data_IF_122164191076
#
_entry.id   IF_122164191076
#
_cell.length_a   1.000
_cell.length_b   1.000
_cell.length_c   1.000
_cell.angle_alpha   90.00
_cell.angle_beta   90.00
_cell.angle_gamma   90.00
#
_symmetry.space_group_name_H-M   'P 1'
#
loop_
_entity.id
_entity.type
_entity.pdbx_description
1 polymer ?
#
# COMPACT_ATOMS: atom_id res chain seq x y z
N UNK A 1 9.19 -14.88 13.45
CA UNK A 1 9.68 -14.94 11.74
C UNK A 1 8.62 -13.67 11.93
N UNK A 2 9.63 -12.59 11.16
CA UNK A 2 8.97 -11.13 11.11
C UNK A 2 8.09 -11.21 10.00
N UNK A 3 7.30 -10.12 9.55
CA UNK A 3 6.12 -9.93 9.12
C UNK A 3 7.01 -9.19 7.65
N UNK A 4 8.19 -8.64 7.54
CA UNK A 4 8.68 -8.34 6.30
C UNK A 4 9.34 -9.34 5.82
N UNK A 5 9.72 -10.58 6.26
CA UNK A 5 9.85 -12.38 6.52
C UNK A 5 8.99 -12.74 5.15
N UNK A 6 7.86 -12.17 4.83
CA UNK A 6 6.51 -12.75 4.76
C UNK A 6 7.08 -12.47 3.19
N UNK A 7 6.16 -13.30 2.63
CA UNK A 7 6.73 -13.24 -0.03
C UNK A 7 5.43 -12.08 0.33
N UNK A 8 5.02 -11.25 0.36
CA UNK A 8 4.61 -10.04 -0.49
C UNK A 8 5.41 -8.82 0.41
N UNK A 9 6.29 -8.98 0.96
CA UNK A 9 7.22 -8.00 1.61
C UNK A 9 8.24 -8.19 0.94
N UNK A 10 8.60 -9.58 0.50
CA UNK A 10 9.90 -10.02 0.12
C UNK A 10 9.85 -9.23 -1.57
N UNK A 11 8.38 -9.47 -2.17
CA UNK A 11 7.92 -8.92 -3.76
C UNK A 11 7.86 -7.54 -3.66
N UNK A 12 7.84 -6.77 -2.30
CA UNK A 12 7.44 -5.56 -2.90
C UNK A 12 9.31 -4.72 -2.52
N UNK A 13 9.92 -5.89 -2.10
CA UNK A 13 11.40 -5.26 -1.85
C UNK A 13 12.26 -4.92 -3.79
N UNK A 14 11.85 -6.18 -4.01
CA UNK A 14 12.33 -5.97 -5.60
C UNK A 14 11.64 -5.71 -6.69
N UNK A 15 10.57 -4.90 -6.42
CA UNK A 15 9.98 -3.31 -7.22
C UNK A 15 10.75 -2.10 -6.74
N UNK A 16 11.38 -1.83 -5.65
CA UNK A 16 11.60 -0.79 -4.87
C UNK A 16 12.67 0.06 -6.43
N UNK A 17 13.67 -0.30 -6.81
CA UNK A 17 14.63 0.35 -8.22
C UNK A 17 13.74 0.99 -9.06
N UNK A 18 12.27 0.70 -9.01
CA UNK A 18 11.53 1.01 -10.65
C UNK A 18 10.40 2.10 -9.70
N UNK A 19 10.00 2.59 -8.59
CA UNK A 19 9.06 2.88 -7.65
C UNK A 19 9.63 4.22 -7.07
N UNK A 20 8.71 5.31 -7.80
CA UNK A 20 8.65 6.69 -6.91
C UNK A 20 8.13 6.73 -5.54
N UNK A 21 8.98 6.56 -4.47
CA UNK A 21 8.50 6.37 -2.73
C UNK A 21 6.80 7.43 -3.01
N UNK A 22 7.81 8.81 -3.28
CA UNK A 22 6.53 10.23 -2.92
C UNK A 22 5.34 9.58 -3.53
N UNK A 23 5.28 9.13 -4.36
CA UNK A 23 4.26 8.91 -5.44
C UNK A 23 3.42 7.85 -4.69
N UNK A 24 3.68 6.76 -4.27
CA UNK A 24 3.26 6.17 -3.61
C UNK A 24 2.74 6.10 -2.14
N UNK A 25 3.73 7.39 -1.56
CA UNK A 25 3.47 7.73 0.16
C UNK A 25 2.09 8.67 -0.37
N UNK A 26 1.88 9.49 -1.14
CA UNK A 26 0.92 10.33 -1.34
C UNK A 26 -0.51 9.92 -1.44
N UNK A 27 -0.51 8.34 -2.53
CA UNK A 27 -1.69 7.19 -2.31
C UNK A 27 -1.88 6.89 -1.54
N UNK A 28 -0.84 5.97 -0.68
CA UNK A 28 -1.17 5.41 1.00
C UNK A 28 -1.62 6.39 1.99
N UNK A 29 -1.43 7.67 1.88
CA UNK A 29 -1.54 8.73 2.98
C UNK A 29 -3.08 9.15 2.39
N UNK A 30 -3.45 9.09 1.40
CA UNK A 30 -4.97 9.06 0.78
C UNK A 30 -5.50 7.97 1.11
N UNK A 31 -5.31 6.73 1.53
CA UNK A 31 -5.96 5.04 1.78
C UNK A 31 -6.08 5.95 3.13
N UNK A 32 -4.84 6.03 3.79
CA UNK A 32 -5.17 5.80 5.10
C UNK A 32 -6.16 7.35 5.67
N UNK A 33 -6.49 8.08 4.94
CA UNK A 33 -7.44 8.91 5.18
C UNK A 33 -8.83 8.90 5.09
N UNK A 34 -9.12 8.22 3.91
CA UNK A 34 -10.62 7.35 3.67
C UNK A 34 -10.48 6.48 4.49
N UNK A 35 -9.47 5.47 5.00
CA UNK A 35 -9.93 4.47 6.16
C UNK A 35 -10.44 4.93 7.55
N UNK A 36 -9.50 6.23 7.83
CA UNK A 36 -10.20 7.14 8.95
C UNK A 36 -11.27 7.75 9.02
N UNK A 37 -11.81 7.91 8.12
CA UNK A 37 -12.92 8.29 7.88
C UNK A 37 -14.61 7.53 8.18
N UNK A 38 -13.59 6.40 8.37
CA UNK A 38 -15.15 5.16 8.77
C UNK A 38 -15.13 4.24 7.39
N UNK A 39 -14.53 4.45 6.22
CA UNK A 39 -14.11 3.06 5.48
C UNK A 39 -13.95 2.23 5.87
N UNK A 40 -13.89 0.85 5.15
CA UNK A 40 -12.91 -0.42 5.07
C UNK A 40 -12.01 -0.25 4.18
N UNK A 41 -10.92 -0.81 4.40
CA UNK A 41 -9.30 -0.54 3.46
C UNK A 41 -9.38 -0.72 2.29
N UNK A 42 -10.76 -1.42 1.86
CA UNK A 42 -10.82 -1.78 0.57
C UNK A 42 -11.75 -0.59 0.09
N UNK A 43 -12.80 -0.07 0.60
CA UNK A 43 -13.35 0.79 -0.33
C UNK A 43 -12.03 1.99 -0.27
N UNK A 44 -11.59 2.48 0.75
CA UNK A 44 -10.57 3.60 0.83
C UNK A 44 -9.55 3.18 -0.35
N UNK A 45 -9.08 2.11 -0.65
CA UNK A 45 -8.45 1.70 -1.72
C UNK A 45 -8.88 2.23 -2.96
N UNK A 46 -10.17 1.76 -3.35
CA UNK A 46 -10.80 2.11 -4.27
C UNK A 46 -10.75 3.67 -4.82
N UNK A 47 -10.85 4.86 -3.81
CA UNK A 47 -11.36 6.10 -3.64
C UNK A 47 -9.81 6.21 -4.18
N UNK A 48 -8.71 5.77 -3.37
CA UNK A 48 -7.61 6.52 -3.44
C UNK A 48 -6.88 5.81 -5.16
N UNK A 49 -7.28 4.98 -5.65
CA UNK A 49 -6.67 4.68 -6.93
C UNK A 49 -7.51 5.02 -8.14
N UNK A 50 -8.95 4.99 -8.00
CA UNK A 50 -9.37 6.27 -9.00
C UNK A 50 -9.13 7.37 -8.94
N UNK A 51 -8.63 8.10 -7.90
CA UNK A 51 -8.08 9.50 -7.67
C UNK A 51 -6.93 9.75 -8.10
N UNK A 52 -5.78 8.48 -8.75
CA UNK A 52 -4.47 8.43 -9.19
C UNK A 52 -4.70 7.27 -9.98
N UNK A 53 -5.47 7.25 -10.91
CA UNK A 53 -5.75 6.09 -11.82
C UNK A 53 -4.60 6.13 -12.60
N UNK A 54 -3.55 6.67 -13.24
CA UNK A 54 -2.80 6.88 -14.56
C UNK A 54 -1.72 6.46 -13.58
N UNK A 55 -1.01 6.76 -12.54
CA UNK A 55 0.08 6.13 -11.66
C UNK A 55 -0.60 4.61 -11.44
N UNK A 56 -1.59 3.99 -10.83
CA UNK A 56 -1.63 2.96 -10.27
C UNK A 56 -1.62 2.03 -11.75
N UNK A 57 -2.49 2.46 -12.78
CA UNK A 57 -2.07 1.98 -14.42
C UNK A 57 -0.48 1.71 -14.73
N UNK A 58 0.04 2.81 -14.49
CA UNK A 58 1.48 2.41 -14.98
C UNK A 58 2.27 1.49 -13.95
N UNK A 59 2.19 1.16 -12.96
CA UNK A 59 2.59 0.43 -11.71
C UNK A 59 1.67 -0.40 -11.05
N UNK A 60 1.11 -1.05 -12.00
CA UNK A 60 -0.22 -1.94 -11.53
C UNK A 60 0.13 -3.02 -10.75
N UNK A 61 1.17 -3.39 -10.62
CA UNK A 61 1.75 -5.16 -10.03
C UNK A 61 1.98 -4.51 -8.65
N UNK A 62 2.72 -3.43 -8.63
CA UNK A 62 3.02 -2.88 -7.41
C UNK A 62 1.83 -2.59 -6.51
N UNK A 63 0.60 -1.81 -7.14
CA UNK A 63 -0.22 -1.49 -6.22
C UNK A 63 -1.05 -2.55 -6.30
N UNK A 64 -1.16 -4.03 -7.01
CA UNK A 64 -2.31 -4.61 -6.49
C UNK A 64 -1.42 -5.68 -5.41
N UNK A 65 -0.27 -5.37 -5.41
CA UNK A 65 0.70 -6.15 -4.13
C UNK A 65 0.28 -5.10 -2.77
N UNK A 66 0.38 -4.25 -3.01
CA UNK A 66 0.15 -2.67 -1.84
C UNK A 66 -1.34 -3.17 -1.80
N UNK A 67 -2.47 -3.44 -2.23
CA UNK A 67 -3.72 -3.69 -2.14
C UNK A 67 -3.58 -4.94 -1.48
N UNK A 68 -3.44 -6.02 -1.70
CA UNK A 68 -3.05 -7.04 -0.85
C UNK A 68 -2.59 -7.46 0.01
N UNK A 69 -1.34 -6.83 0.53
CA UNK A 69 -1.06 -6.00 1.63
C UNK A 69 -1.51 -5.77 2.63
N UNK A 70 -2.36 -4.26 2.11
CA UNK A 70 -3.80 -3.73 2.98
C UNK A 70 -4.95 -4.34 3.03
N UNK A 71 -4.98 -5.08 2.81
CA UNK A 71 -6.32 -6.04 2.80
C UNK A 71 -6.27 -6.74 3.81
N UNK A 72 -4.55 -7.68 3.73
CA UNK A 72 -4.35 -8.82 4.63
C UNK A 72 -3.82 -8.48 5.78
N UNK A 73 -2.95 -8.01 6.00
CA UNK A 73 -2.91 -7.14 7.66
C UNK A 73 -3.33 -6.04 8.13
N UNK A 74 -3.27 -5.34 7.66
CA UNK A 74 -4.76 -4.32 8.40
C UNK A 74 -5.74 -4.62 9.01
N UNK A 75 -6.45 -5.88 9.39
CA UNK A 75 -7.26 -6.48 10.43
C UNK A 75 -6.71 -6.97 11.33
N UNK A 76 -5.22 -6.67 11.38
CA UNK A 76 -4.39 -7.24 12.60
C UNK A 76 -4.09 -6.50 13.01
N UNK A 77 -3.20 -5.21 12.08
CA UNK A 77 -2.10 -4.36 12.66
C UNK A 77 -2.18 -2.71 12.46
N UNK A 78 -3.66 -2.49 11.88
CA UNK A 78 -4.39 -1.33 11.58
C UNK A 78 -3.24 -0.44 10.40
N UNK A 79 -4.43 0.21 9.66
CA UNK A 79 -4.10 0.47 8.47
C UNK A 79 -2.22 1.48 8.22
N UNK A 80 -2.27 2.39 9.47
CA UNK A 80 -1.32 2.85 10.00
C UNK A 80 0.31 2.22 9.71
N UNK A 81 -0.08 0.96 10.93
CA UNK A 81 1.65 0.35 10.98
C UNK A 81 1.31 -0.48 9.43
N UNK A 82 0.39 -1.10 8.79
CA UNK A 82 1.01 -1.50 7.46
C UNK A 82 1.21 -0.45 6.24
N UNK A 83 1.02 0.87 6.69
CA UNK A 83 1.76 1.45 5.67
C UNK A 83 3.05 1.80 5.63
N UNK A 84 3.06 1.88 6.91
CA UNK A 84 4.69 2.06 7.34
C UNK A 84 5.43 1.06 7.05
N UNK A 85 5.15 -0.11 7.29
CA UNK A 85 6.21 -1.53 6.97
C UNK A 85 6.10 -1.61 5.59
N UNK A 86 5.43 -0.45 4.56
CA UNK A 86 5.21 -0.68 3.11
C UNK A 86 6.45 0.28 2.62
N UNK A 87 6.49 1.22 3.27
CA UNK A 87 6.77 2.32 2.89
C UNK A 87 8.42 2.35 2.97
N UNK A 88 8.48 1.25 4.47
CA UNK A 88 9.93 0.91 4.82
C UNK A 88 10.69 0.07 4.25
N UNK A 89 9.69 -0.92 3.60
CA UNK A 89 10.34 -2.11 2.57
C UNK A 89 10.19 -1.54 0.87
N UNK A 90 10.44 -0.49 0.81
CA UNK A 90 10.47 0.17 -0.30
C UNK A 90 11.60 1.40 -0.36
N UNK A 91 11.39 1.65 1.12
CA UNK A 91 12.72 2.78 0.77
C UNK A 91 14.25 2.26 1.38
#
# INVERSE_FOLDING_TARGET
MSILDQEEFVKLRLLKPKVDIKEVQVILDEVEAEAKRGNNVKSALIFAYANHLDLVKKNRDLFNLIGSILEKYTPKLGVENVIELILNSLS
#
